data_IF_108502660641
#
_entry.id   IF_108502660641
#
_cell.length_a   1.000
_cell.length_b   1.000
_cell.length_c   1.000
_cell.angle_alpha   90.00
_cell.angle_beta   90.00
_cell.angle_gamma   90.00
#
_symmetry.space_group_name_H-M   'P 1'
#
loop_
_entity.id
_entity.type
_entity.pdbx_description
1 polymer ?
#
# COMPACT_ATOMS: atom_id res chain seq x y z
N UNK A 1 19.63 15.39 -16.88
CA UNK A 1 19.96 14.04 -17.55
C UNK A 1 18.30 13.69 -16.36
N UNK A 2 17.56 12.86 -17.02
CA UNK A 2 16.47 12.69 -16.00
C UNK A 2 16.56 10.96 -15.29
N UNK A 3 16.75 11.46 -14.03
CA UNK A 3 16.53 9.67 -13.59
C UNK A 3 14.94 9.35 -13.82
N UNK A 4 14.85 8.65 -14.78
CA UNK A 4 13.89 7.62 -14.78
C UNK A 4 13.41 7.58 -13.72
N UNK A 5 12.47 7.93 -13.03
CA UNK A 5 11.95 7.79 -11.33
C UNK A 5 10.94 6.56 -12.11
N UNK A 6 11.47 5.38 -12.58
CA UNK A 6 11.02 3.77 -12.22
C UNK A 6 10.80 3.55 -11.11
N UNK A 7 9.81 4.00 -10.03
CA UNK A 7 9.22 3.32 -9.01
C UNK A 7 9.62 2.09 -8.82
N UNK A 8 10.68 1.63 -8.22
CA UNK A 8 10.67 0.56 -7.63
C UNK A 8 9.46 -0.41 -7.31
N UNK A 9 9.36 -1.68 -7.71
CA UNK A 9 7.98 -2.15 -7.15
C UNK A 9 8.87 -3.48 -6.07
N UNK A 10 9.61 -2.64 -5.79
CA UNK A 10 10.37 -3.78 -4.55
C UNK A 10 10.53 -3.11 -3.30
N UNK A 11 11.22 -3.69 -2.12
CA UNK A 11 11.86 -2.87 -0.76
C UNK A 11 12.66 -3.92 -0.30
N UNK A 12 13.30 -3.62 0.15
CA UNK A 12 14.15 -4.40 1.51
C UNK A 12 14.21 -3.71 2.57
N UNK A 13 14.61 -4.83 3.41
CA UNK A 13 15.37 -4.16 5.04
C UNK A 13 15.57 -5.16 5.76
N UNK A 14 16.01 -4.87 6.47
CA UNK A 14 17.00 -5.86 7.63
C UNK A 14 15.96 -6.03 9.01
N UNK A 15 15.93 -6.88 9.75
CA UNK A 15 15.12 -7.28 11.07
C UNK A 15 15.78 -8.07 11.54
N UNK A 16 16.38 -8.54 12.94
CA UNK A 16 16.71 -9.13 13.49
C UNK A 16 18.06 -9.86 13.05
N UNK A 17 18.90 -9.04 12.17
CA UNK A 17 20.06 -9.21 11.54
C UNK A 17 19.85 -10.17 10.47
N UNK A 18 18.03 -10.41 10.06
CA UNK A 18 17.76 -11.15 8.92
C UNK A 18 17.06 -10.41 7.89
N UNK A 19 17.68 -10.81 6.84
CA UNK A 19 17.26 -10.12 5.24
C UNK A 19 16.11 -9.81 5.19
N UNK A 20 14.94 -9.13 4.86
CA UNK A 20 14.26 -9.51 4.22
C UNK A 20 13.62 -8.26 2.59
N UNK A 21 12.99 -8.88 1.64
CA UNK A 21 12.43 -8.38 0.51
C UNK A 21 10.87 -8.58 -0.07
N UNK A 22 10.62 -7.36 -0.03
CA UNK A 22 9.13 -7.39 -0.37
C UNK A 22 9.17 -7.40 -1.91
N UNK A 23 8.53 -7.72 -3.07
CA UNK A 23 8.81 -7.42 -5.00
C UNK A 23 6.80 -7.55 -5.07
N UNK A 24 6.59 -6.85 -5.96
CA UNK A 24 5.11 -6.58 -6.82
C UNK A 24 5.28 -6.91 -8.01
N UNK A 25 5.31 -8.47 -8.19
CA UNK A 25 5.41 -9.09 -9.73
C UNK A 25 3.89 -8.50 -10.71
N UNK A 26 4.09 -8.36 -11.94
CA UNK A 26 2.69 -8.58 -12.50
C UNK A 26 2.99 -9.46 -13.67
N UNK A 27 1.73 -10.04 -13.60
CA UNK A 27 1.67 -11.53 -13.99
C UNK A 27 1.38 -11.41 -15.51
N UNK A 28 0.01 -10.13 -15.28
CA UNK A 28 -1.35 -9.89 -16.19
C UNK A 28 -1.96 -8.48 -15.76
N UNK A 29 -2.80 -8.13 -16.70
CA UNK A 29 -3.26 -6.49 -16.68
C UNK A 29 -4.26 -6.86 -15.50
N UNK A 30 -4.28 -7.94 -15.16
CA UNK A 30 -5.60 -8.49 -14.06
C UNK A 30 -4.95 -8.98 -12.90
N UNK A 31 -3.28 -9.27 -12.93
CA UNK A 31 -3.36 -10.38 -11.79
C UNK A 31 -1.97 -9.44 -11.89
N UNK A 32 -1.58 -9.00 -9.85
CA UNK A 32 0.08 -9.22 -9.57
C UNK A 32 -0.03 -10.18 -8.64
N UNK A 33 0.97 -10.02 -8.19
CA UNK A 33 1.98 -10.83 -7.06
C UNK A 33 2.59 -10.52 -6.25
N UNK A 34 2.27 -10.23 -5.12
CA UNK A 34 3.38 -9.81 -3.93
C UNK A 34 4.14 -10.87 -3.12
N UNK A 35 5.40 -11.15 -3.56
CA UNK A 35 6.10 -12.13 -2.78
C UNK A 35 6.91 -10.89 -1.95
N UNK A 36 6.92 -11.78 -0.72
CA UNK A 36 7.75 -11.81 0.57
C UNK A 36 9.11 -12.81 0.33
N UNK A 37 10.32 -12.66 0.26
CA UNK A 37 11.85 -13.31 0.40
C UNK A 37 12.17 -13.26 1.40
N UNK A 38 12.78 -14.19 1.89
CA UNK A 38 13.61 -13.65 3.43
C UNK A 38 14.80 -14.59 3.11
N UNK A 39 15.34 -14.35 4.06
CA UNK A 39 16.65 -15.55 4.40
C UNK A 39 16.63 -16.79 4.71
N UNK A 40 15.03 -16.97 5.18
CA UNK A 40 14.05 -18.63 5.11
C UNK A 40 14.10 -19.44 3.85
N UNK A 41 14.01 -20.91 3.91
CA UNK A 41 13.90 -21.49 2.13
C UNK A 41 12.19 -21.40 2.29
N UNK A 42 11.16 -20.70 3.23
CA UNK A 42 10.20 -21.06 2.43
C UNK A 42 9.70 -19.09 2.44
N UNK A 43 9.24 -18.66 1.51
CA UNK A 43 8.52 -17.05 1.15
C UNK A 43 7.31 -17.39 0.97
N UNK A 44 6.30 -15.98 1.32
CA UNK A 44 5.20 -15.99 1.13
C UNK A 44 4.65 -14.97 -0.26
N UNK A 45 3.75 -15.85 -0.88
CA UNK A 45 2.93 -14.78 -1.56
C UNK A 45 1.10 -14.74 -1.08
N UNK A 46 1.12 -13.15 -1.81
CA UNK A 46 -0.02 -12.93 -2.01
C UNK A 46 -0.57 -12.68 -3.29
N UNK A 47 -1.92 -13.12 -4.00
CA UNK A 47 -2.37 -12.79 -5.18
C UNK A 47 -3.14 -11.51 -4.74
N UNK A 48 -3.01 -10.75 -6.12
CA UNK A 48 -4.69 -9.86 -6.38
C UNK A 48 -4.76 -9.91 -7.61
N UNK A 49 -5.85 -10.33 -7.70
CA UNK A 49 -6.77 -10.48 -8.94
C UNK A 49 -7.08 -9.09 -9.68
N UNK A 50 -6.38 -8.01 -9.78
CA UNK A 50 -6.92 -6.70 -9.94
C UNK A 50 -5.79 -5.94 -11.20
N UNK A 51 -5.69 -5.01 -11.17
CA UNK A 51 -4.93 -3.85 -11.99
C UNK A 51 -4.78 -3.50 -10.80
N UNK A 52 -3.11 -2.52 -10.52
CA UNK A 52 -2.38 -2.40 -9.48
C UNK A 52 -2.09 -0.95 -10.28
N UNK A 53 -2.80 -0.02 -9.57
CA UNK A 53 -1.94 1.43 -10.33
C UNK A 53 -0.96 2.07 -9.21
N UNK A 54 -0.74 1.42 -8.19
CA UNK A 54 0.79 2.38 -7.24
C UNK A 54 0.73 0.84 -5.90
N UNK A 55 1.97 1.30 -5.94
CA UNK A 55 3.17 0.41 -4.77
C UNK A 55 3.53 1.40 -3.75
N UNK A 56 3.66 1.31 -3.04
CA UNK A 56 4.35 2.26 -1.54
C UNK A 56 4.14 1.02 -0.49
N UNK A 57 5.56 1.73 0.29
CA UNK A 57 5.50 0.81 1.89
C UNK A 57 6.00 2.33 2.96
N UNK A 58 5.93 1.24 4.32
CA UNK A 58 6.44 1.73 5.26
C UNK A 58 5.90 1.66 6.37
N UNK A 59 6.50 1.98 7.65
CA UNK A 59 6.06 1.67 8.76
C UNK A 59 4.83 2.59 9.39
N UNK A 60 3.64 2.31 9.07
CA UNK A 60 2.31 3.32 9.19
C UNK A 60 1.93 2.46 10.32
N UNK A 61 2.03 1.73 11.17
CA UNK A 61 1.73 1.64 12.43
C UNK A 61 2.38 1.47 13.14
N UNK A 62 4.09 2.02 13.16
CA UNK A 62 4.56 2.19 14.25
C UNK A 62 5.34 0.96 14.69
N UNK A 63 5.30 -0.24 14.48
CA UNK A 63 6.03 -1.53 14.69
C UNK A 63 7.11 -1.95 14.52
N UNK A 64 8.00 -0.99 14.08
CA UNK A 64 8.93 -1.21 13.49
C UNK A 64 9.06 -2.29 11.96
N UNK A 65 7.79 -2.64 11.50
CA UNK A 65 8.30 -3.33 10.56
C UNK A 65 7.45 -2.65 9.64
N UNK A 66 7.59 -2.96 7.96
CA UNK A 66 7.50 -2.20 6.95
C UNK A 66 5.90 -2.51 6.79
N UNK A 67 4.66 -1.60 6.48
CA UNK A 67 3.43 -2.21 5.75
C UNK A 67 3.69 -2.09 4.59
N UNK A 68 3.09 -2.81 3.56
CA UNK A 68 2.83 -2.87 2.27
C UNK A 68 1.89 -2.40 1.72
N UNK A 69 1.39 -0.99 0.94
CA UNK A 69 0.48 -0.50 0.68
C UNK A 69 0.09 -0.45 -1.27
N UNK A 70 -1.02 -0.80 -1.49
CA UNK A 70 -1.04 -1.19 -2.59
C UNK A 70 -2.58 -0.71 -3.51
N UNK A 71 -2.42 0.19 -4.81
CA UNK A 71 -3.22 0.67 -5.18
C UNK A 71 -4.30 -0.07 -6.14
N UNK A 72 -5.11 -0.24 -5.77
CA UNK A 72 -5.85 -1.42 -7.06
C UNK A 72 -7.07 -0.91 -7.36
N UNK A 73 -7.69 -1.52 -8.61
CA UNK A 73 -8.90 -1.26 -9.17
C UNK A 73 -9.90 -2.13 -9.29
N UNK A 74 -10.75 -2.31 -8.60
CA UNK A 74 -11.63 -3.50 -8.23
C UNK A 74 -13.04 -3.00 -7.57
N UNK A 75 -14.18 -3.44 -8.04
CA UNK A 75 -15.71 -3.46 -7.37
C UNK A 75 -15.44 -3.57 -5.42
N UNK A 76 -16.46 -2.63 -4.86
CA UNK A 76 -16.62 -3.37 -3.64
C UNK A 76 -17.75 -4.11 -3.70
N UNK A 77 -18.18 -4.77 -2.43
CA UNK A 77 -19.48 -5.47 -1.94
C UNK A 77 -20.20 -4.20 -2.02
N UNK A 78 -19.97 -2.65 -1.71
CA UNK A 78 -21.27 -1.90 -1.52
C UNK A 78 -21.05 -0.60 -2.30
N UNK A 79 -20.06 -1.32 -3.57
CA UNK A 79 -19.74 -0.29 -4.59
C UNK A 79 -19.67 -0.86 -5.95
N UNK A 80 -20.65 -1.06 -7.21
CA UNK A 80 -20.24 -2.19 -7.95
C UNK A 80 -19.36 -1.78 -8.83
N UNK A 81 -19.00 -0.58 -8.86
CA UNK A 81 -18.27 0.40 -9.89
C UNK A 81 -16.99 0.48 -9.75
N UNK A 82 -15.92 -0.67 -10.58
CA UNK A 82 -14.67 -0.70 -10.35
C UNK A 82 -13.91 0.86 -10.34
N UNK A 83 -13.12 0.86 -8.94
CA UNK A 83 -12.63 2.37 -9.05
C UNK A 83 -11.64 1.94 -8.39
N UNK A 84 -10.93 3.17 -8.23
CA UNK A 84 -9.43 3.20 -7.26
C UNK A 84 -9.63 2.73 -6.04
N UNK A 85 -9.18 1.70 -5.30
CA UNK A 85 -8.80 1.48 -3.51
C UNK A 85 -7.24 1.26 -3.46
N UNK A 86 -7.05 1.66 -2.14
CA UNK A 86 -6.21 1.67 -1.15
C UNK A 86 -5.98 0.20 -0.36
N UNK A 87 -5.39 -0.55 -0.55
CA UNK A 87 -4.98 -2.07 0.43
C UNK A 87 -3.68 -1.64 0.85
N UNK A 88 -3.72 -2.28 2.59
CA UNK A 88 -2.62 -2.36 3.70
C UNK A 88 -2.79 -3.82 3.91
N UNK A 89 -1.21 -4.18 3.74
CA UNK A 89 -1.01 -5.55 4.08
C UNK A 89 -0.07 -5.41 5.03
N UNK A 90 0.24 -6.53 6.03
CA UNK A 90 1.28 -6.30 7.06
C UNK A 90 1.54 -7.62 7.02
N UNK A 91 3.45 -7.68 7.45
CA UNK A 91 3.82 -8.88 7.26
C UNK A 91 3.84 -9.67 8.99
N UNK A 92 3.23 -10.44 9.22
CA UNK A 92 3.18 -11.02 10.29
C UNK A 92 4.38 -12.23 10.28
N UNK A 93 4.38 -12.11 11.82
CA UNK A 93 5.64 -13.18 12.65
C UNK A 93 6.69 -13.45 11.52
N UNK A 94 7.11 -12.27 10.92
CA UNK A 94 8.30 -11.82 9.68
C UNK A 94 8.30 -12.67 8.80
N UNK A 95 6.92 -13.57 8.26
CA UNK A 95 7.34 -14.76 7.28
C UNK A 95 5.97 -14.74 6.77
N UNK A 96 4.87 -13.53 7.01
CA UNK A 96 3.71 -14.16 5.66
C UNK A 96 3.05 -12.53 5.87
N UNK A 97 2.60 -12.43 4.59
CA UNK A 97 1.86 -11.35 3.94
C UNK A 97 0.44 -11.59 4.22
N UNK A 98 -0.15 -10.63 5.21
CA UNK A 98 -1.82 -10.59 5.56
C UNK A 98 -2.14 -9.36 5.35
N UNK A 99 -4.04 -9.30 5.10
CA UNK A 99 -4.16 -7.96 5.21
C UNK A 99 -4.06 -7.19 6.40
N UNK A 100 -4.26 -6.16 6.44
CA UNK A 100 -4.42 -5.30 7.65
C UNK A 100 -5.59 -4.34 7.35
N UNK A 101 -5.77 -3.79 6.44
CA UNK A 101 -6.77 -2.67 6.09
C UNK A 101 -7.56 -3.20 4.36
N UNK A 102 -8.36 -3.42 4.10
CA UNK A 102 -8.99 -3.43 2.72
C UNK A 102 -9.98 -2.20 2.07
N UNK A 103 -9.54 -1.29 2.78
CA UNK A 103 -10.57 -0.03 2.28
C UNK A 103 -11.40 0.34 1.30
N UNK A 104 -12.72 0.32 1.48
CA UNK A 104 -13.42 0.49 0.53
C UNK A 104 -13.14 1.97 -0.54
N UNK A 105 -13.32 2.66 0.74
CA UNK A 105 -12.50 3.98 -0.13
C UNK A 105 -11.59 5.12 1.35
N UNK A 106 -10.91 6.03 0.94
CA UNK A 106 -10.83 6.97 1.48
C UNK A 106 -11.88 8.39 2.05
N UNK A 107 -11.89 9.34 2.22
CA UNK A 107 -12.62 10.34 2.41
C UNK A 107 -13.57 11.09 1.16
N UNK A 108 -12.83 11.08 0.18
CA UNK A 108 -13.39 11.03 -1.37
C UNK A 108 -12.06 10.03 -1.88
N UNK A 109 -13.36 9.97 -3.33
CA UNK A 109 -13.04 8.96 -4.49
C UNK A 109 -11.10 9.46 -4.73
N UNK A 110 -10.56 7.85 -4.87
CA UNK A 110 -9.04 8.20 -4.22
C UNK A 110 -8.55 8.68 -6.12
N UNK A 111 -7.31 9.04 -5.98
CA UNK A 111 -6.59 9.43 -7.52
C UNK A 111 -5.62 8.76 -7.23
N UNK A 112 -4.65 9.34 -5.96
CA UNK A 112 -3.03 8.72 -6.32
C UNK A 112 -3.01 8.51 -4.76
N UNK A 113 -1.93 7.92 -4.25
CA UNK A 113 -1.17 8.15 -2.70
C UNK A 113 0.04 7.50 -3.18
N UNK A 114 0.66 8.27 -1.62
CA UNK A 114 2.04 7.87 -1.63
C UNK A 114 2.19 8.44 0.21
N UNK A 115 3.31 7.01 0.55
CA UNK A 115 3.81 6.83 1.88
C UNK A 115 4.88 8.37 2.20
N UNK A 116 4.96 9.11 3.22
CA UNK A 116 5.21 10.01 3.34
C UNK A 116 5.77 9.96 5.18
N UNK A 117 7.23 10.95 4.94
CA UNK A 117 7.57 10.65 6.76
C UNK A 117 7.76 11.72 7.28
N UNK A 118 7.16 12.29 8.27
CA UNK A 118 7.29 13.85 8.47
C UNK A 118 7.93 13.37 10.29
N UNK A 119 8.61 13.96 10.37
CA UNK A 119 9.41 13.76 11.82
C UNK A 119 10.06 12.41 12.40
N UNK A 120 8.94 12.07 13.10
CA UNK A 120 8.33 10.43 13.87
C UNK A 120 7.41 9.86 13.33
N UNK A 121 6.53 10.39 12.49
CA UNK A 121 5.35 10.12 11.56
C UNK A 121 5.42 9.35 10.15
N UNK A 122 4.73 8.23 10.12
CA UNK A 122 4.74 7.93 9.23
C UNK A 122 3.49 7.79 8.30
N UNK A 123 3.19 8.91 6.92
CA UNK A 123 1.65 9.07 6.76
C UNK A 123 1.18 8.29 5.64
N UNK A 124 -0.16 8.35 4.94
CA UNK A 124 -0.56 8.13 3.81
C UNK A 124 -1.26 9.90 3.54
N UNK A 125 -0.72 10.06 2.26
CA UNK A 125 -0.68 11.33 1.68
C UNK A 125 -1.27 10.79 0.37
N UNK A 126 -3.02 11.18 0.58
CA UNK A 126 -3.68 10.81 -0.69
C UNK A 126 -3.94 12.19 -1.77
N UNK A 127 -4.25 11.93 -3.04
CA UNK A 127 -4.80 12.54 -3.73
C UNK A 127 -6.24 12.09 -4.17
N UNK A 128 -7.46 13.00 -3.52
CA UNK A 128 -8.47 12.11 -4.14
C UNK A 128 -9.64 13.66 -5.01
N UNK A 129 -10.93 13.03 -5.31
CA UNK A 129 -11.34 13.90 -6.08
C UNK A 129 -12.61 14.47 -5.48
N UNK A 130 -12.82 15.47 -5.35
CA UNK A 130 -14.29 16.12 -5.10
C UNK A 130 -15.48 16.27 -6.07
N UNK A 131 -16.27 16.38 -5.61
CA UNK A 131 -17.58 16.26 -6.35
C UNK A 131 -17.30 17.05 -7.92
N UNK A 132 -16.88 18.50 -6.91
CA UNK A 132 -16.93 19.98 -8.38
C UNK A 132 -16.02 19.25 -9.73
N UNK A 133 -14.99 18.46 -9.07
CA UNK A 133 -13.78 17.70 -9.80
C UNK A 133 -12.82 18.38 -9.40
N UNK A 134 -12.33 19.28 -8.61
CA UNK A 134 -11.08 19.18 -7.72
C UNK A 134 -10.69 18.64 -7.54
N UNK A 135 -9.66 18.96 -7.53
CA UNK A 135 -8.66 17.50 -6.31
C UNK A 135 -7.96 18.16 -5.34
N UNK A 136 -8.07 17.18 -4.10
CA UNK A 136 -7.59 17.61 -2.75
C UNK A 136 -6.42 16.69 -2.59
N UNK A 137 -5.43 17.09 -1.88
CA UNK A 137 -4.46 16.52 -1.25
C UNK A 137 -5.29 16.45 0.46
N UNK A 138 -5.21 14.88 0.96
CA UNK A 138 -5.43 14.46 2.56
C UNK A 138 -4.14 13.62 2.94
N UNK A 139 -4.14 13.60 4.52
CA UNK A 139 -3.00 13.19 5.07
C UNK A 139 -3.76 11.53 6.19
N UNK A 140 -3.48 11.30 6.23
CA UNK A 140 -4.31 9.90 7.09
C UNK A 140 -2.98 9.32 7.94
N UNK A 141 -3.27 8.89 9.21
CA UNK A 141 -2.68 8.01 10.02
C UNK A 141 -3.29 6.45 10.16
N UNK A 142 -2.23 5.92 10.72
CA UNK A 142 -3.12 4.55 10.97
C UNK A 142 -3.35 4.49 12.50
N UNK A 143 -4.83 4.13 13.12
CA UNK A 143 -5.37 4.15 14.42
C UNK A 143 -5.53 2.95 14.87
N UNK A 144 -5.08 1.90 14.72
CA UNK A 144 -5.56 0.28 14.99
C UNK A 144 -6.30 -0.41 14.30
N UNK A 145 -7.71 0.58 13.79
CA UNK A 145 -8.61 -0.12 12.87
C UNK A 145 -8.93 0.24 11.69
N UNK A 146 -7.97 1.51 11.25
CA UNK A 146 -7.93 1.87 10.22
C UNK A 146 -7.50 3.19 9.68
N UNK A 147 -7.52 3.93 8.58
CA UNK A 147 -7.07 5.13 8.60
C UNK A 147 -8.03 6.41 9.29
N UNK A 148 -6.98 7.18 9.75
CA UNK A 148 -7.94 8.69 10.55
C UNK A 148 -7.28 9.36 9.85
N UNK A 149 -8.13 10.84 9.34
CA UNK A 149 -8.06 11.81 8.17
C UNK A 149 -7.02 12.62 9.32
N UNK A 150 -6.17 13.40 8.87
CA UNK A 150 -5.22 13.99 10.17
C UNK A 150 -5.31 15.71 9.19
N UNK A 151 -5.43 15.23 8.04
CA UNK A 151 -5.20 16.99 7.36
C UNK A 151 -5.84 16.91 6.25
N UNK A 152 -6.85 18.12 5.30
CA UNK A 152 -6.51 18.31 3.80
C UNK A 152 -5.69 19.06 3.59
#
# INVERSE_FOLDING_TARGET
>A
MFCSCRKENRFEWQVNQRHMEVSLNKESDSLYVIHLNTDQPSHSVWKLPYPVYQFDYGDVTGDGMPEIIVGVIKPTRFDPKPDKRLFIYRIADEAYIRPLWLGSRVAQPLEDFRVIREHTSVLIRTMERERSGKYLIAEYAWRGFGLDLRDI
#
